data_IF_220627820509
#
_entry.id   IF_220627820509
#
_cell.length_a   1.000
_cell.length_b   1.000
_cell.length_c   1.000
_cell.angle_alpha   90.00
_cell.angle_beta   90.00
_cell.angle_gamma   90.00
#
_symmetry.space_group_name_H-M   'P 1'
#
loop_
_entity.id
_entity.type
_entity.pdbx_description
1 polymer ?
#
# COMPACT_ATOMS: atom_id res chain seq x y z
N UNK A 1 3.60 15.89 18.26
CA UNK A 1 4.14 14.75 18.02
C UNK A 1 4.47 14.75 16.50
N UNK A 2 5.92 14.41 16.57
CA UNK A 2 6.89 14.18 15.22
C UNK A 2 5.92 13.12 14.35
N UNK A 3 6.31 13.29 12.58
CA UNK A 3 5.26 11.74 11.78
C UNK A 3 6.22 11.38 12.29
N UNK A 4 5.71 9.97 11.72
CA UNK A 4 6.38 8.49 11.52
C UNK A 4 6.36 7.97 10.26
N UNK A 5 7.53 7.39 9.84
CA UNK A 5 7.95 6.92 8.43
C UNK A 5 7.43 5.55 8.70
N UNK A 6 7.40 4.65 7.24
CA UNK A 6 7.34 3.44 7.77
C UNK A 6 7.39 2.74 6.05
N UNK A 7 7.99 1.59 5.58
CA UNK A 7 7.56 1.04 4.60
C UNK A 7 6.91 0.12 5.16
N UNK A 8 6.09 -0.04 3.71
CA UNK A 8 5.06 -1.24 3.96
C UNK A 8 5.23 -1.66 2.80
N UNK A 9 5.29 -3.35 3.04
CA UNK A 9 4.95 -4.37 1.55
C UNK A 9 4.26 -4.23 0.68
N UNK A 10 4.46 -3.89 -0.31
CA UNK A 10 3.32 -3.83 -1.44
C UNK A 10 2.48 -4.88 -1.50
N UNK A 11 3.31 -6.54 -0.87
CA UNK A 11 2.46 -7.62 -1.33
C UNK A 11 1.12 -7.94 -0.16
N UNK A 12 1.45 -6.91 0.48
CA UNK A 12 0.04 -6.80 1.50
C UNK A 12 -1.20 -6.35 0.42
N UNK A 13 -1.11 -5.41 -0.42
CA UNK A 13 -2.42 -5.05 -1.45
C UNK A 13 -2.29 -6.56 -2.20
N UNK A 14 -2.24 -6.89 -2.84
CA UNK A 14 -2.61 -8.58 -3.44
C UNK A 14 -3.33 -9.36 -2.66
N UNK A 15 -2.81 -9.63 -0.85
CA UNK A 15 -3.03 -10.35 0.30
C UNK A 15 -4.18 -9.80 0.74
N UNK A 16 -5.01 -8.77 0.40
CA UNK A 16 -6.40 -8.21 1.15
C UNK A 16 -7.46 -9.25 1.63
N UNK A 17 -7.51 -9.95 0.84
CA UNK A 17 -8.41 -11.12 0.20
C UNK A 17 -8.28 -11.90 1.91
N UNK A 18 -7.24 -11.81 2.35
CA UNK A 18 -6.82 -12.30 3.44
C UNK A 18 -7.09 -11.93 5.03
N UNK A 19 -7.34 -10.38 4.65
CA UNK A 19 -7.02 -9.36 5.98
C UNK A 19 -8.60 -9.34 6.26
N UNK A 20 -9.27 -9.31 7.49
CA UNK A 20 -10.31 -9.00 7.90
C UNK A 20 -10.41 -8.06 9.04
N UNK A 21 -11.22 -7.02 9.17
CA UNK A 21 -11.75 -6.16 10.41
C UNK A 21 -12.60 -6.72 11.23
N UNK A 22 -12.99 -7.22 12.50
CA UNK A 22 -14.03 -7.13 13.50
C UNK A 22 -15.11 -6.31 13.25
N UNK A 23 -16.45 -6.48 13.25
CA UNK A 23 -17.44 -5.27 12.87
C UNK A 23 -17.47 -4.85 14.11
N UNK A 24 -17.74 -5.47 15.05
CA UNK A 24 -17.81 -5.55 16.71
C UNK A 24 -16.12 -6.05 17.16
N UNK A 25 -15.98 -4.51 18.08
CA UNK A 25 -14.71 -4.99 18.51
C UNK A 25 -15.09 -6.00 20.12
N UNK A 26 -15.82 -5.91 20.75
CA UNK A 26 -16.17 -6.46 21.72
C UNK A 26 -16.60 -8.07 21.76
N UNK A 27 -17.08 -9.05 20.81
CA UNK A 27 -17.59 -9.94 20.28
C UNK A 27 -16.34 -10.73 19.67
N UNK A 28 -16.50 -12.07 19.83
CA UNK A 28 -15.47 -13.04 18.99
C UNK A 28 -15.61 -12.79 17.73
N UNK A 29 -13.98 -13.05 17.44
CA UNK A 29 -13.55 -12.90 15.70
C UNK A 29 -14.56 -14.26 14.87
N UNK A 30 -15.68 -14.35 14.36
CA UNK A 30 -16.19 -15.34 13.39
C UNK A 30 -16.61 -14.73 11.96
N UNK A 31 -16.99 -15.68 11.54
CA UNK A 31 -17.55 -15.29 9.74
C UNK A 31 -18.78 -14.17 10.00
N UNK A 32 -19.70 -14.39 10.71
CA UNK A 32 -20.53 -13.74 11.03
C UNK A 32 -20.04 -11.84 11.05
N UNK A 33 -19.03 -11.94 12.29
CA UNK A 33 -17.95 -10.66 12.65
C UNK A 33 -17.25 -9.99 12.16
N UNK A 34 -16.92 -10.08 10.69
CA UNK A 34 -16.18 -10.02 9.93
C UNK A 34 -16.21 -9.46 9.00
N UNK A 35 -15.53 -8.46 7.99
CA UNK A 35 -16.04 -7.98 7.44
C UNK A 35 -14.33 -7.50 6.45
N UNK A 36 -14.20 -8.32 4.95
CA UNK A 36 -12.83 -8.36 3.99
C UNK A 36 -12.50 -7.53 3.93
N UNK A 37 -10.98 -6.96 4.10
CA UNK A 37 -10.28 -5.58 3.37
C UNK A 37 -10.52 -5.76 1.89
N UNK A 38 -10.22 -6.67 1.73
CA UNK A 38 -10.63 -6.73 0.37
C UNK A 38 -12.17 -6.01 -0.86
N UNK A 39 -13.25 -5.91 0.74
CA UNK A 39 -14.48 -5.56 0.10
C UNK A 39 -14.25 -3.92 0.35
N UNK A 40 -13.63 -4.18 1.49
CA UNK A 40 -13.63 -2.30 2.38
C UNK A 40 -12.83 -2.01 0.98
N UNK A 41 -11.43 -2.30 0.39
CA UNK A 41 -10.65 -1.37 -0.25
C UNK A 41 -11.31 -1.83 -1.53
N UNK A 42 -12.03 -2.87 -2.13
CA UNK A 42 -12.90 -2.03 -3.43
C UNK A 42 -13.80 -1.50 -3.60
N UNK A 43 -14.62 -0.72 -2.47
CA UNK A 43 -15.44 0.45 -1.91
C UNK A 43 -15.11 1.66 -2.30
N UNK A 44 -13.87 1.07 -1.33
CA UNK A 44 -13.10 3.00 -0.81
C UNK A 44 -12.55 3.54 -2.51
N UNK A 45 -11.84 2.14 -3.13
CA UNK A 45 -10.86 2.28 -4.06
C UNK A 45 -11.18 1.27 -5.37
N UNK A 46 -12.31 1.56 -6.16
CA UNK A 46 -12.36 0.62 -7.03
C UNK A 46 -11.51 0.45 -8.33
N UNK A 47 -10.85 1.32 -8.55
CA UNK A 47 -10.17 2.03 -9.48
C UNK A 47 -8.59 1.17 -9.26
N UNK A 48 -8.12 1.03 -7.98
CA UNK A 48 -7.40 0.91 -7.62
C UNK A 48 -6.88 -0.87 -7.55
N UNK A 49 -8.35 -0.76 -6.41
CA UNK A 49 -7.88 -2.72 -6.85
C UNK A 49 -8.38 -3.20 -8.35
N UNK A 50 -9.43 -2.76 -8.95
CA UNK A 50 -9.41 -3.55 -10.46
C UNK A 50 -8.25 -3.54 -10.96
N UNK A 51 -7.13 -2.56 -10.48
CA UNK A 51 -5.78 -3.01 -11.58
C UNK A 51 -4.86 -3.72 -10.37
N UNK A 52 -5.25 -3.81 -9.42
CA UNK A 52 -4.42 -4.77 -8.55
C UNK A 52 -4.86 -5.92 -8.56
N UNK A 53 -6.33 -6.51 -9.26
CA UNK A 53 -6.72 -7.64 -9.61
C UNK A 53 -6.06 -7.77 -10.85
N UNK A 54 -6.15 -7.52 -11.71
CA UNK A 54 -5.89 -7.33 -13.16
C UNK A 54 -4.12 -7.98 -12.78
N UNK A 55 -3.15 -6.99 -12.25
CA UNK A 55 -2.10 -7.36 -11.90
C UNK A 55 -1.78 -9.01 -11.29
N UNK A 56 -2.55 -9.25 -9.80
CA UNK A 56 -2.62 -10.66 -9.96
C UNK A 56 -2.89 -11.67 -10.56
N UNK A 57 -3.80 -11.36 -11.07
CA UNK A 57 -4.27 -12.38 -12.24
C UNK A 57 -3.07 -13.19 -13.46
N UNK A 58 -2.86 -11.51 -14.01
CA UNK A 58 -1.72 -11.85 -14.57
C UNK A 58 -0.50 -12.84 -14.39
N UNK A 59 0.08 -12.49 -12.89
CA UNK A 59 0.89 -13.27 -12.30
C UNK A 59 0.92 -14.96 -12.79
N UNK A 60 -0.29 -15.54 -12.01
CA UNK A 60 -0.99 -16.45 -11.77
C UNK A 60 -0.63 -17.15 -13.47
N UNK A 61 -1.11 -16.47 -14.63
CA UNK A 61 -0.98 -17.09 -15.64
C UNK A 61 0.35 -16.96 -16.45
N UNK A 62 1.15 -16.38 -15.83
CA UNK A 62 2.11 -16.17 -16.35
C UNK A 62 3.42 -17.42 -15.84
N UNK A 63 3.21 -17.95 -13.54
CA UNK A 63 3.74 -19.02 -13.42
C UNK A 63 3.05 -20.02 -13.92
N UNK A 64 1.98 -20.01 -14.12
CA UNK A 64 1.43 -21.56 -15.00
C UNK A 64 1.95 -21.91 -16.16
N UNK A 65 2.57 -20.69 -16.88
CA UNK A 65 3.03 -20.93 -18.36
C UNK A 65 4.64 -21.14 -18.81
N UNK A 66 5.57 -20.82 -18.00
CA UNK A 66 7.01 -20.58 -17.84
C UNK A 66 7.37 -19.75 -18.62
N UNK A 67 6.63 -18.85 -19.36
CA UNK A 67 6.79 -17.98 -20.36
C UNK A 67 7.62 -16.56 -19.57
N UNK A 68 8.20 -16.13 -19.33
CA UNK A 68 8.41 -14.67 -18.96
C UNK A 68 9.92 -14.33 -19.70
N UNK A 69 9.74 -13.51 -20.60
CA UNK A 69 10.92 -12.80 -20.90
C UNK A 69 11.13 -11.84 -20.21
N UNK A 70 12.55 -11.25 -20.11
CA UNK A 70 13.46 -9.94 -19.03
C UNK A 70 12.52 -9.28 -19.22
N UNK A 71 11.88 -8.80 -19.95
CA UNK A 71 10.87 -7.40 -20.35
C UNK A 71 9.35 -7.96 -19.78
N UNK A 72 8.96 -9.03 -19.20
CA UNK A 72 7.65 -9.62 -18.55
C UNK A 72 8.14 -9.85 -17.21
N UNK A 73 9.61 -9.78 -16.81
CA UNK A 73 9.66 -10.01 -15.31
C UNK A 73 9.57 -8.42 -14.78
N UNK A 74 8.98 -7.70 -15.63
CA UNK A 74 8.22 -6.48 -15.36
C UNK A 74 7.58 -6.61 -14.80
N UNK A 75 6.89 -7.25 -13.37
CA UNK A 75 5.92 -8.14 -12.81
C UNK A 75 6.10 -7.09 -11.52
N UNK A 76 5.85 -5.38 -11.50
CA UNK A 76 5.17 -4.86 -12.76
C UNK A 76 5.87 -3.33 -12.90
N UNK A 77 6.95 -3.16 -12.76
CA UNK A 77 7.35 -1.71 -12.63
C UNK A 77 6.33 -0.83 -11.09
N UNK A 78 5.81 -1.82 -10.33
CA UNK A 78 5.36 -1.58 -9.29
C UNK A 78 6.39 -1.52 -7.83
N UNK A 79 6.47 -0.77 -6.91
CA UNK A 79 7.29 -0.96 -6.35
C UNK A 79 7.22 -1.92 -4.61
N UNK A 80 8.24 -2.41 -4.69
CA UNK A 80 8.17 -3.51 -3.61
C UNK A 80 7.59 -2.98 -1.69
N UNK A 81 7.44 -1.43 -1.92
CA UNK A 81 7.24 -1.13 -0.95
C UNK A 81 6.68 0.09 -1.48
N UNK A 82 5.44 0.56 -0.30
CA UNK A 82 5.04 1.97 -0.08
C UNK A 82 5.53 2.70 1.24
N UNK A 83 5.93 3.99 0.79
CA UNK A 83 6.04 4.77 1.90
C UNK A 83 5.13 5.37 2.05
N UNK A 84 5.11 4.77 3.44
CA UNK A 84 3.76 5.61 4.36
C UNK A 84 4.36 6.49 5.21
N UNK A 85 3.36 7.16 5.59
CA UNK A 85 3.34 8.14 7.19
C UNK A 85 2.24 7.61 8.16
N UNK A 86 2.50 7.25 9.12
CA UNK A 86 1.22 7.08 10.40
C UNK A 86 0.54 7.78 11.07
N UNK A 87 -1.19 7.70 10.70
CA UNK A 87 -2.12 8.42 11.31
C UNK A 87 -1.73 8.39 12.75
N UNK A 88 -2.50 9.53 13.78
CA UNK A 88 -2.01 9.78 15.30
C UNK A 88 -3.72 9.14 15.83
N UNK A 89 -4.22 8.70 14.86
CA UNK A 89 -6.17 8.80 15.50
C UNK A 89 -6.22 7.19 15.37
N UNK A 90 -6.62 6.35 16.20
CA UNK A 90 -6.79 5.12 15.86
C UNK A 90 -6.02 4.36 15.00
N UNK A 91 -6.41 2.83 15.16
CA UNK A 91 -5.96 1.76 14.01
C UNK A 91 -5.26 1.98 13.06
N UNK A 92 -3.93 1.99 13.27
CA UNK A 92 -2.88 1.87 12.16
C UNK A 92 -3.44 2.10 10.82
N UNK A 93 -3.73 3.29 10.44
CA UNK A 93 -3.98 3.86 9.34
C UNK A 93 -2.70 4.84 9.04
N UNK A 94 -2.37 4.27 7.83
CA UNK A 94 -1.21 4.79 7.03
C UNK A 94 -1.37 5.62 6.04
N UNK A 95 -0.99 6.60 5.59
CA UNK A 95 -1.14 6.92 4.34
C UNK A 95 0.07 6.80 3.08
N UNK A 96 0.06 6.58 2.18
CA UNK A 96 1.07 6.26 1.08
C UNK A 96 1.75 7.95 0.78
N UNK A 97 2.78 8.30 0.88
CA UNK A 97 2.96 9.70 0.85
C UNK A 97 3.03 10.97 -0.36
N UNK A 98 3.00 9.71 -1.61
CA UNK A 98 3.07 10.60 -3.00
C UNK A 98 1.40 10.75 -3.18
N UNK A 99 0.39 9.54 -3.07
CA UNK A 99 -1.21 9.81 -3.75
C UNK A 99 -2.19 10.27 -2.14
N UNK A 100 -1.35 9.84 -0.91
CA UNK A 100 -2.16 9.99 -0.05
C UNK A 100 -3.30 8.89 0.74
N UNK A 101 -3.56 8.20 -0.27
CA UNK A 101 -4.04 6.65 0.20
C UNK A 101 -3.88 6.01 0.99
N UNK A 102 -5.13 5.90 1.68
CA UNK A 102 -4.58 5.36 3.56
C UNK A 102 -5.02 3.93 2.83
N UNK A 103 -4.09 3.46 3.83
CA UNK A 103 -4.04 1.96 4.08
C UNK A 103 -3.97 1.50 5.59
N UNK A 104 -4.82 0.94 6.21
CA UNK A 104 -5.15 0.32 7.50
C UNK A 104 -4.21 -0.92 7.51
N UNK A 105 -3.38 -0.82 8.35
CA UNK A 105 -2.34 -1.64 8.89
C UNK A 105 -2.69 -2.72 9.96
N UNK A 106 -2.87 -4.04 9.83
CA UNK A 106 -3.58 -4.51 10.68
C UNK A 106 -2.47 -5.34 11.45
N UNK A 107 -2.80 -5.63 13.30
CA UNK A 107 -1.59 -5.82 13.97
C UNK A 107 -1.70 -7.53 14.34
N UNK A 108 -3.33 -8.17 13.78
CA UNK A 108 -3.33 -9.13 13.28
C UNK A 108 -4.03 -9.77 12.37
N UNK A 109 -3.97 -10.84 11.57
CA UNK A 109 -4.86 -11.50 10.41
C UNK A 109 -5.80 -12.18 11.45
N UNK A 110 -6.74 -11.81 11.08
CA UNK A 110 -7.99 -12.62 11.27
C UNK A 110 -8.55 -13.84 10.98
N UNK A 111 -8.52 -14.32 9.65
CA UNK A 111 -8.47 -15.67 9.13
C UNK A 111 -7.35 -15.90 7.73
N UNK A 112 -6.64 -16.54 8.21
CA UNK A 112 -5.81 -17.33 7.00
C UNK A 112 -4.54 -17.92 7.97
N UNK A 113 -4.91 -19.20 7.78
CA UNK A 113 -3.41 -20.01 7.82
C UNK A 113 -2.42 -20.25 7.19
N UNK A 114 -1.51 -19.94 7.57
CA UNK A 114 0.12 -19.56 6.87
C UNK A 114 0.57 -18.40 6.55
N UNK A 115 -0.24 -17.30 6.73
CA UNK A 115 -0.42 -15.86 6.38
C UNK A 115 -0.05 -15.18 7.49
N UNK A 116 1.20 -14.08 7.02
CA UNK A 116 1.89 -13.11 8.00
C UNK A 116 0.69 -12.00 8.06
N UNK A 117 0.81 -11.66 8.83
CA UNK A 117 0.09 -9.93 9.62
C UNK A 117 0.49 -9.18 8.91
N UNK A 118 -0.33 -8.51 8.35
CA UNK A 118 0.19 -7.45 7.83
C UNK A 118 0.78 -6.27 8.52
N UNK A 119 2.35 -5.95 8.29
CA UNK A 119 3.28 -5.56 9.42
C UNK A 119 3.73 -4.10 8.48
N UNK A 120 3.77 -2.83 9.38
CA UNK A 120 4.66 -1.70 8.89
C UNK A 120 6.22 -2.35 8.51
N UNK A 121 7.38 -2.34 8.33
CA UNK A 121 8.37 -2.37 8.50
C UNK A 121 9.21 -1.28 9.83
N UNK A 122 10.25 -1.68 9.92
CA UNK A 122 11.03 -0.72 10.80
C UNK A 122 10.56 0.97 10.45
N UNK A 123 10.83 1.94 11.39
CA UNK A 123 10.44 3.18 11.36
C UNK A 123 11.53 3.81 10.97
N UNK A 124 11.30 4.17 9.50
CA UNK A 124 12.28 4.50 8.78
C UNK A 124 12.85 6.33 8.59
N UNK A 125 13.67 7.33 9.12
CA UNK A 125 13.90 8.74 9.40
C UNK A 125 13.73 9.43 8.23
N UNK A 126 13.27 10.41 8.67
CA UNK A 126 13.04 11.52 7.43
C UNK A 126 14.17 11.56 6.50
N UNK A 127 15.17 11.50 6.91
CA UNK A 127 16.32 11.41 5.81
C UNK A 127 16.55 10.62 4.84
N UNK A 128 16.17 9.15 5.20
CA UNK A 128 15.73 7.99 4.62
C UNK A 128 15.00 7.99 3.40
N UNK A 129 13.33 8.66 4.54
CA UNK A 129 12.23 9.30 3.29
C UNK A 129 12.75 9.47 1.79
N UNK A 130 13.68 10.65 2.33
CA UNK A 130 13.99 11.81 1.58
C UNK A 130 14.84 11.01 0.22
N UNK A 131 15.94 9.90 0.40
CA UNK A 131 16.68 9.10 -0.44
C UNK A 131 15.74 8.42 -1.28
N UNK A 132 14.77 7.14 -0.45
CA UNK A 132 14.21 6.42 -1.29
C UNK A 132 12.80 7.38 -1.74
N UNK A 133 12.66 8.30 -1.60
CA UNK A 133 11.82 9.28 -2.49
C UNK A 133 12.05 9.47 -3.80
N UNK A 134 12.71 8.51 -4.78
CA UNK A 134 12.88 9.27 -5.89
C UNK A 134 12.23 8.76 -6.98
N UNK A 135 13.08 9.26 -8.11
CA UNK A 135 11.76 9.67 -9.11
C UNK A 135 11.49 7.88 -9.86
N UNK A 136 12.05 6.89 -9.63
CA UNK A 136 12.52 5.91 -9.84
C UNK A 136 10.97 5.08 -9.14
N UNK A 137 11.26 5.66 -7.74
CA UNK A 137 9.89 5.23 -6.83
C UNK A 137 8.92 5.81 -7.33
N UNK A 138 8.71 7.00 -7.39
CA UNK A 138 7.80 7.84 -8.11
C UNK A 138 7.15 7.21 -9.53
N UNK A 139 7.72 6.71 -10.15
CA UNK A 139 7.42 6.03 -11.70
C UNK A 139 6.42 4.95 -11.21
N UNK A 140 6.81 4.01 -10.02
CA UNK A 140 6.90 2.80 -10.07
C UNK A 140 5.25 2.82 -9.22
N UNK A 141 5.27 4.05 -8.01
CA UNK A 141 3.78 4.36 -7.35
C UNK A 141 3.04 4.87 -8.94
N UNK A 142 3.10 5.47 -9.19
CA UNK A 142 2.67 6.29 -10.26
C UNK A 142 1.53 5.36 -11.29
N UNK A 143 2.54 3.83 -11.73
CA UNK A 143 2.15 2.85 -12.66
C UNK A 143 1.27 2.18 -11.23
N UNK A 144 1.51 1.75 -10.38
CA UNK A 144 0.38 1.15 -9.47
C UNK A 144 -0.93 1.58 -9.17
N UNK A 145 -0.53 2.84 -9.27
CA UNK A 145 -1.97 3.81 -9.14
C UNK A 145 -2.66 4.11 -10.07
N UNK A 146 -1.98 3.60 -11.45
CA UNK A 146 -2.77 3.76 -12.96
C UNK A 146 -2.76 5.50 -13.07
N UNK A 147 -1.91 6.24 -12.18
CA UNK A 147 -1.36 7.28 -13.17
C UNK A 147 -1.02 7.84 -14.19
N UNK A 148 -1.25 8.15 -14.95
CA UNK A 148 -0.74 8.26 -16.12
C UNK A 148 -0.17 9.94 -16.84
N UNK A 149 -1.14 10.52 -16.14
CA UNK A 149 -1.27 12.27 -16.50
C UNK A 149 0.23 12.71 -15.84
N UNK A 150 1.02 13.26 -16.92
CA UNK A 150 2.12 14.14 -16.59
C UNK A 150 2.30 15.17 -15.98
N UNK A 151 1.23 16.23 -15.27
CA UNK A 151 1.02 17.16 -15.10
C UNK A 151 0.62 16.92 -13.34
N UNK A 152 -0.24 15.60 -13.43
CA UNK A 152 -0.80 15.46 -12.02
C UNK A 152 -0.04 14.67 -11.37
N UNK A 153 1.01 13.59 -11.88
CA UNK A 153 2.41 13.33 -11.74
C UNK A 153 3.29 14.05 -10.57
N UNK A 154 3.78 15.15 -12.14
CA UNK A 154 4.49 16.23 -10.92
C UNK A 154 3.90 17.15 -10.19
N UNK A 155 2.12 17.74 -10.13
CA UNK A 155 1.65 17.62 -8.96
C UNK A 155 2.06 17.44 -7.59
N UNK A 156 1.67 16.33 -7.59
CA UNK A 156 1.57 15.06 -6.45
C UNK A 156 3.21 15.28 -5.80
N UNK A 157 4.16 14.91 -7.38
CA UNK A 157 5.70 15.10 -6.73
C UNK A 157 5.89 16.45 -5.87
N UNK A 158 5.46 17.43 -6.13
CA UNK A 158 5.64 19.42 -5.98
C UNK A 158 5.06 19.19 -4.40
N UNK A 159 4.20 18.42 -4.17
CA UNK A 159 2.73 18.52 -3.03
C UNK A 159 3.85 17.39 -1.93
N UNK A 160 4.23 16.34 -2.54
CA UNK A 160 4.71 15.32 -1.11
C UNK A 160 6.19 16.12 -1.06
N UNK A 161 7.07 16.46 -1.82
CA UNK A 161 8.33 17.11 -1.44
C UNK A 161 7.92 18.32 -0.28
N UNK A 162 6.56 19.20 -0.63
CA UNK A 162 6.72 20.36 0.31
C UNK A 162 5.82 19.78 1.46
N UNK A 163 5.19 18.47 1.45
CA UNK A 163 4.97 18.36 2.80
C UNK A 163 5.73 17.61 3.47
N UNK A 164 7.23 17.27 2.45
CA UNK A 164 7.96 16.52 3.47
C UNK A 164 8.89 17.71 3.99
N UNK A 165 9.22 18.65 2.85
CA UNK A 165 10.24 20.20 3.56
C UNK A 165 9.51 20.75 4.56
N UNK A 166 8.21 21.08 4.56
CA UNK A 166 7.98 22.01 5.79
C UNK A 166 7.56 21.48 7.42
N UNK A 167 7.52 20.41 7.26
CA UNK A 167 7.97 19.24 8.33
C UNK A 167 8.97 20.20 9.31
N UNK A 168 9.72 21.09 8.69
CA UNK A 168 11.04 21.74 9.47
C UNK A 168 10.57 22.95 10.19
N UNK A 169 9.25 23.15 10.89
CA UNK A 169 9.44 24.55 12.02
C UNK A 169 8.00 23.89 13.00
N UNK A 170 8.18 23.58 13.73
CA UNK A 170 7.95 24.19 15.58
C UNK A 170 8.84 23.16 15.93
#
# INVERSE_FOLDING_TARGET
>A
MEKKYYKLDVSNLFNLGYYSLKKDQDSAANIHNVYSLNYYYEDRYPSLMKHVNSLAYDNYWYRENNTVSSKERAFYNIPDYLLVEASKIGYFEYFEVLTGISFIILSEALSCPGEEKMIAGEEITKEQLLELFNDDYVGKICSLFDIRDKEQKENFKKDAVKKLTLTKSK
#
